data_IF_391859023437
#
_entry.id   IF_391859023437
#
_cell.length_a   1.000
_cell.length_b   1.000
_cell.length_c   1.000
_cell.angle_alpha   90.00
_cell.angle_beta   90.00
_cell.angle_gamma   90.00
#
_symmetry.space_group_name_H-M   'P 1'
#
loop_
_entity.id
_entity.type
_entity.pdbx_description
1 polymer ?
#
# COMPACT_ATOMS: atom_id res chain seq x y z
N UNK A 1 -6.19 -13.24 6.52
CA UNK A 1 -5.06 -13.23 6.50
C UNK A 1 -4.68 -11.56 7.66
N UNK A 2 -3.73 -11.81 8.66
CA UNK A 2 -3.00 -10.54 8.90
C UNK A 2 -1.66 -9.68 8.38
N UNK A 3 -1.60 -8.86 8.16
CA UNK A 3 -1.05 -7.76 7.46
C UNK A 3 0.34 -7.47 8.23
N UNK A 4 1.72 -7.58 7.46
CA UNK A 4 2.97 -7.43 7.97
C UNK A 4 3.44 -6.66 7.19
N UNK A 5 4.50 -5.43 7.57
CA UNK A 5 5.05 -4.85 6.68
C UNK A 5 6.07 -5.73 5.75
N UNK A 6 6.78 -7.00 6.27
CA UNK A 6 7.46 -7.67 4.94
C UNK A 6 6.36 -7.91 3.71
N UNK A 7 5.10 -7.77 4.02
CA UNK A 7 4.07 -8.35 2.69
C UNK A 7 4.35 -7.40 1.52
N UNK A 8 5.32 -6.25 2.40
CA UNK A 8 5.37 -4.56 1.36
C UNK A 8 6.58 -4.54 0.45
N UNK A 9 7.05 -4.87 -1.00
CA UNK A 9 7.85 -4.68 -1.33
C UNK A 9 7.91 -3.29 -1.83
N UNK A 10 9.40 -2.71 -1.34
CA UNK A 10 9.90 -1.08 -1.40
C UNK A 10 10.70 -1.21 -2.00
N UNK A 11 10.80 -0.52 -3.79
CA UNK A 11 12.17 -0.12 -4.49
C UNK A 11 12.22 1.33 -4.49
N UNK A 12 13.26 2.40 -4.45
CA UNK A 12 13.30 3.16 -4.37
C UNK A 12 14.65 4.24 -4.98
N UNK A 13 14.61 5.04 -6.11
CA UNK A 13 15.36 5.36 -6.96
C UNK A 13 15.64 6.88 -6.52
N UNK A 14 16.13 7.63 -7.16
CA UNK A 14 16.56 9.14 -6.76
C UNK A 14 15.17 10.16 -6.58
N UNK A 15 13.68 9.77 -7.32
CA UNK A 15 12.48 11.18 -7.62
C UNK A 15 11.80 9.99 -7.33
N UNK A 16 11.71 8.62 -6.75
CA UNK A 16 10.29 7.76 -7.17
C UNK A 16 10.89 6.54 -6.07
N UNK A 17 9.45 6.29 -5.74
CA UNK A 17 9.35 5.20 -4.36
C UNK A 17 8.09 4.24 -5.30
N UNK A 18 8.36 3.06 -5.38
CA UNK A 18 7.20 1.92 -5.72
C UNK A 18 7.03 0.64 -4.80
N UNK A 19 5.90 0.62 -4.46
CA UNK A 19 5.06 -0.27 -3.27
C UNK A 19 4.38 -1.74 -4.09
N UNK A 20 4.80 -2.53 -3.96
CA UNK A 20 4.33 -3.65 -4.48
C UNK A 20 3.55 -4.57 -3.07
N UNK A 21 2.66 -4.68 -3.13
CA UNK A 21 1.95 -5.87 -1.89
C UNK A 21 0.90 -6.94 -2.89
N UNK A 22 1.29 -6.79 -3.99
CA UNK A 22 0.12 -7.85 -4.82
C UNK A 22 -0.01 -9.11 -4.58
N UNK A 23 0.43 -9.41 -3.35
CA UNK A 23 0.43 -11.13 -2.84
C UNK A 23 -1.42 -10.94 -2.05
N UNK A 24 -1.42 -9.50 -1.20
CA UNK A 24 -2.64 -9.58 -0.54
C UNK A 24 -3.73 -8.42 -1.08
N UNK A 25 -3.96 -8.32 -2.59
CA UNK A 25 -5.08 -7.78 -3.23
C UNK A 25 -6.70 -8.23 -3.68
N UNK A 26 -5.92 -9.77 -3.11
CA UNK A 26 -7.53 -10.58 -3.10
C UNK A 26 -8.35 -10.41 -1.69
N UNK A 27 -7.46 -9.81 -0.81
CA UNK A 27 -8.11 -9.69 0.62
C UNK A 27 -8.25 -8.38 1.11
N UNK A 28 -7.41 -7.77 0.69
CA UNK A 28 -7.25 -6.01 0.37
C UNK A 28 -7.45 -5.12 -0.46
N UNK A 29 -8.43 -3.58 -0.17
CA UNK A 29 -7.89 -3.05 -0.98
C UNK A 29 -6.88 -1.98 -0.19
N UNK A 30 -6.39 -0.72 -1.13
CA UNK A 30 -6.09 -0.21 -0.03
C UNK A 30 -5.17 1.10 -0.71
N UNK A 31 -4.77 2.18 0.05
CA UNK A 31 -4.49 3.42 -0.15
C UNK A 31 -3.03 3.45 -0.02
N UNK A 32 -2.08 4.75 -0.51
CA UNK A 32 -1.00 5.35 0.46
C UNK A 32 -0.93 6.47 0.23
N UNK A 33 -0.60 7.38 1.11
CA UNK A 33 -0.53 8.98 1.48
C UNK A 33 0.82 9.28 1.86
N UNK A 34 0.82 10.73 1.35
CA UNK A 34 2.07 11.11 1.84
C UNK A 34 1.50 12.70 2.24
N UNK A 35 1.77 12.74 3.41
CA UNK A 35 1.50 13.91 4.29
C UNK A 35 -0.54 14.33 3.73
N UNK A 36 -1.09 15.37 3.36
CA UNK A 36 -2.37 15.25 2.57
C UNK A 36 -3.10 14.66 1.55
N UNK A 37 -1.99 14.38 0.63
CA UNK A 37 -2.54 13.91 -0.41
C UNK A 37 -2.21 12.18 -0.06
N UNK A 38 -3.67 11.74 -0.55
CA UNK A 38 -3.95 9.97 -0.58
C UNK A 38 -4.19 9.27 -1.95
N UNK A 39 -3.82 8.60 -2.44
CA UNK A 39 -3.61 7.47 -3.70
C UNK A 39 -3.96 6.31 -3.62
N UNK A 40 -5.24 6.13 -4.46
CA UNK A 40 -6.15 4.71 -4.37
C UNK A 40 -5.26 3.58 -4.80
N UNK A 41 -4.37 2.53 -4.61
CA UNK A 41 -3.90 1.46 -5.38
C UNK A 41 -4.64 0.85 -5.89
N UNK A 42 -4.67 0.81 -7.45
CA UNK A 42 -5.35 0.23 -8.16
C UNK A 42 -5.41 -1.40 -7.76
N UNK A 43 -6.20 -2.18 -7.77
CA UNK A 43 -6.64 -3.80 -8.24
C UNK A 43 -6.57 -4.30 -9.26
N UNK A 44 -6.22 -5.19 -9.46
CA UNK A 44 -5.57 -6.24 -9.12
C UNK A 44 -3.20 -6.24 -8.55
N UNK A 45 -3.20 -5.20 -9.22
CA UNK A 45 -1.76 -5.15 -9.57
C UNK A 45 -1.42 -4.65 -8.20
N UNK A 46 -1.80 -3.93 -7.08
CA UNK A 46 -0.94 -4.33 -6.02
C UNK A 46 0.39 -3.27 -5.72
N UNK A 47 0.31 -3.03 -6.94
CA UNK A 47 1.63 -2.49 -7.51
C UNK A 47 1.41 -0.81 -7.52
N UNK A 48 2.13 0.30 -6.89
CA UNK A 48 1.69 1.70 -6.82
C UNK A 48 3.33 2.49 -7.14
N UNK A 49 3.19 3.88 -7.74
CA UNK A 49 4.48 4.62 -7.86
C UNK A 49 4.46 5.79 -7.59
N UNK A 50 5.10 6.02 -6.67
CA UNK A 50 5.06 8.22 -5.94
C UNK A 50 6.25 8.39 -6.81
N UNK A 51 6.15 9.29 -7.74
CA UNK A 51 7.28 10.19 -8.35
C UNK A 51 7.09 11.63 -7.45
N UNK A 52 8.44 12.36 -8.41
CA UNK A 52 8.42 13.70 -7.91
C UNK A 52 8.87 14.29 -6.78
N UNK A 53 9.38 12.90 -6.51
CA UNK A 53 10.26 13.04 -4.54
C UNK A 53 11.50 13.56 -5.15
N UNK A 54 11.94 14.70 -3.84
CA UNK A 54 13.24 15.48 -4.11
C UNK A 54 14.39 14.21 -3.43
N UNK A 55 15.44 14.42 -4.17
CA UNK A 55 16.61 13.16 -3.76
C UNK A 55 17.27 13.94 -2.57
N UNK A 56 17.84 12.65 -1.91
CA UNK A 56 17.98 12.86 -0.47
C UNK A 56 17.61 12.73 0.47
N UNK A 57 16.08 13.09 0.59
CA UNK A 57 14.91 13.66 1.62
C UNK A 57 14.27 12.45 2.03
N UNK A 58 14.11 12.54 3.48
CA UNK A 58 13.30 11.62 4.26
C UNK A 58 12.08 11.50 3.76
N UNK A 59 11.39 10.55 3.81
CA UNK A 59 9.35 11.13 3.48
C UNK A 59 9.24 9.08 4.56
N UNK A 60 7.91 9.66 4.97
CA UNK A 60 7.29 9.20 5.44
C UNK A 60 5.51 8.70 4.63
N UNK A 61 5.43 7.42 4.44
CA UNK A 61 4.28 6.87 3.82
C UNK A 61 3.52 6.21 4.49
N UNK A 62 1.86 6.75 4.57
CA UNK A 62 0.74 6.01 5.47
C UNK A 62 0.20 5.19 4.69
N UNK A 63 -0.01 3.50 4.80
CA UNK A 63 -0.94 2.85 4.07
C UNK A 63 -2.34 2.60 5.00
N UNK A 64 -3.11 2.66 4.25
CA UNK A 64 -4.72 2.26 4.92
C UNK A 64 -5.04 1.17 4.02
N UNK A 65 -5.40 0.21 4.99
CA UNK A 65 -5.85 -0.97 4.13
C UNK A 65 -7.18 -1.13 4.40
N UNK A 66 -8.33 -1.67 3.32
CA UNK A 66 -9.51 -1.92 4.00
C UNK A 66 -9.79 -3.73 3.16
N UNK A 67 -10.33 -4.02 4.34
CA UNK A 67 -10.47 -5.76 3.99
C UNK A 67 -12.00 -5.42 3.29
N UNK A 68 -11.71 -5.83 2.28
CA UNK A 68 -12.76 -6.68 1.29
C UNK A 68 -13.82 -7.39 1.39
N UNK A 69 -13.12 -8.79 2.05
CA UNK A 69 -14.05 -9.62 2.77
C UNK A 69 -13.83 -10.30 4.21
N UNK A 70 -14.97 -9.70 4.87
CA UNK A 70 -15.58 -10.12 6.28
C UNK A 70 -15.62 -11.58 6.23
N UNK A 71 -14.80 -12.35 6.56
CA UNK A 71 -14.94 -13.80 6.64
C UNK A 71 -16.01 -13.64 8.04
N UNK A 72 -16.78 -13.95 8.21
CA UNK A 72 -18.19 -13.40 8.80
C UNK A 72 -17.76 -14.45 9.95
N UNK A 73 -17.96 -13.44 11.18
CA UNK A 73 -18.08 -14.09 12.37
C UNK A 73 -19.21 -14.34 12.72
N UNK A 74 -18.96 -15.79 12.43
CA UNK A 74 -20.04 -17.22 12.96
C UNK A 74 -21.13 -16.58 14.38
N UNK A 75 -21.58 -15.65 14.65
CA UNK A 75 -22.62 -15.87 15.55
C UNK A 75 -23.22 -16.91 15.96
N UNK A 76 -22.67 -17.80 16.51
CA UNK A 76 -23.53 -19.07 17.18
C UNK A 76 -24.47 -18.71 18.62
#
# INVERSE_FOLDING_TARGET
>A
GGISENDIKTFVTATTVSFNWSTMTKEFSGSVSLNDTSQIIKNPSGFFVWSNLTPATLYTFKFVFEQLRLEFINVS
#
